data_IF_006487717029
#
_entry.id   IF_006487717029
#
_cell.length_a   1.000
_cell.length_b   1.000
_cell.length_c   1.000
_cell.angle_alpha   90.00
_cell.angle_beta   90.00
_cell.angle_gamma   90.00
#
_symmetry.space_group_name_H-M   'P 1'
#
loop_
_entity.id
_entity.type
_entity.pdbx_description
1 polymer ?
#
# COMPACT_ATOMS: atom_id res chain seq x y z
N UNK A 1 -13.69 -10.41 2.52
CA UNK A 1 -12.65 -9.04 2.43
C UNK A 1 -13.40 -7.81 2.37
N UNK A 2 -13.05 -6.48 2.79
CA UNK A 2 -13.87 -5.11 2.87
C UNK A 2 -12.74 -4.58 1.69
N UNK A 3 -13.80 -3.71 0.68
CA UNK A 3 -12.95 -2.64 0.38
C UNK A 3 -11.99 -1.53 1.22
N UNK A 4 -11.33 -0.84 0.70
CA UNK A 4 -10.16 -0.11 1.34
C UNK A 4 -10.88 1.26 1.05
N UNK A 5 -11.91 1.87 1.85
CA UNK A 5 -12.43 2.86 2.32
C UNK A 5 -12.48 3.98 3.78
N UNK A 6 -13.09 4.88 3.71
CA UNK A 6 -13.68 5.44 4.86
C UNK A 6 -13.86 5.32 6.10
N UNK A 7 -14.17 3.62 6.13
CA UNK A 7 -13.87 2.57 7.24
C UNK A 7 -12.61 1.85 7.64
N UNK A 8 -11.71 2.40 7.09
CA UNK A 8 -10.69 1.77 7.49
C UNK A 8 -9.93 2.26 8.19
N UNK A 9 -9.00 1.05 9.18
CA UNK A 9 -8.93 0.94 10.84
C UNK A 9 -7.49 1.09 10.78
N UNK A 10 -6.33 1.55 11.47
CA UNK A 10 -5.17 1.48 11.65
C UNK A 10 -5.05 -0.17 11.88
N UNK A 11 -3.82 -0.06 11.41
CA UNK A 11 -3.65 -2.00 10.88
C UNK A 11 -4.21 -2.78 10.14
N UNK A 12 -5.43 -2.11 9.66
CA UNK A 12 -5.53 -2.72 8.00
C UNK A 12 -4.70 -3.47 7.24
N UNK A 13 -4.12 -4.77 6.94
CA UNK A 13 -3.44 -4.93 5.71
C UNK A 13 -4.35 -4.91 4.61
N UNK A 14 -3.84 -4.07 3.55
CA UNK A 14 -4.40 -4.85 2.26
C UNK A 14 -3.54 -5.04 1.34
N UNK A 15 -4.16 -5.21 0.00
CA UNK A 15 -2.94 -5.73 -0.88
C UNK A 15 -2.49 -4.75 -2.34
N UNK A 16 -1.28 -4.35 -2.61
CA UNK A 16 -0.98 -3.45 -3.69
C UNK A 16 -1.00 -4.27 -4.80
N UNK A 17 -1.30 -4.51 -5.93
CA UNK A 17 -0.94 -5.33 -7.49
C UNK A 17 0.23 -4.92 -7.61
N UNK A 18 1.29 -5.92 -7.82
CA UNK A 18 2.58 -5.73 -8.22
C UNK A 18 3.25 -6.95 -9.38
N UNK A 19 4.04 -6.18 -10.18
CA UNK A 19 4.69 -7.26 -10.82
C UNK A 19 6.17 -7.44 -10.38
N UNK A 20 6.84 -8.40 -10.05
CA UNK A 20 8.14 -8.28 -9.28
C UNK A 20 9.34 -8.85 -10.80
N UNK A 21 10.52 -8.76 -10.33
CA UNK A 21 11.79 -8.20 -11.25
C UNK A 21 12.02 -9.42 -12.27
N UNK A 22 11.04 -10.52 -12.09
CA UNK A 22 10.75 -11.75 -12.91
C UNK A 22 9.36 -12.08 -13.74
N UNK A 23 8.83 -10.89 -13.93
CA UNK A 23 7.81 -10.43 -14.31
C UNK A 23 6.59 -10.99 -14.06
N UNK A 24 6.77 -11.78 -13.13
CA UNK A 24 5.62 -12.68 -12.27
C UNK A 24 4.64 -11.47 -11.61
N UNK A 25 3.19 -11.86 -12.00
CA UNK A 25 2.16 -10.96 -11.44
C UNK A 25 1.73 -11.19 -9.97
N UNK A 26 1.44 -10.89 -9.05
CA UNK A 26 1.58 -11.18 -7.63
C UNK A 26 1.05 -9.48 -6.50
N UNK A 27 1.43 -9.63 -5.48
CA UNK A 27 1.25 -8.58 -4.87
C UNK A 27 1.80 -8.30 -3.63
N UNK A 28 2.07 -7.03 -3.30
CA UNK A 28 3.09 -6.84 -1.83
C UNK A 28 1.67 -6.46 -1.48
N UNK A 29 1.84 -6.33 0.82
CA UNK A 29 0.94 -6.13 1.24
C UNK A 29 1.30 -4.87 1.93
N UNK A 30 0.32 -3.87 1.89
CA UNK A 30 0.37 -2.52 2.72
C UNK A 30 -0.14 -2.74 3.81
N UNK A 31 0.23 -1.82 4.68
CA UNK A 31 -0.42 -1.51 6.00
C UNK A 31 -0.75 -0.24 6.35
N UNK A 32 -2.45 0.49 6.38
CA UNK A 32 -2.93 1.91 6.82
C UNK A 32 -2.48 1.87 8.42
N UNK A 33 -2.15 3.19 8.67
CA UNK A 33 -1.68 3.53 9.66
C UNK A 33 -2.48 4.48 10.27
N UNK A 34 -2.48 5.69 9.80
CA UNK A 34 -4.14 6.95 10.14
C UNK A 34 -3.85 7.45 8.80
N UNK A 35 -5.24 8.51 9.41
CA UNK A 35 -5.66 9.99 8.77
C UNK A 35 -4.81 10.95 9.08
N UNK A 36 -3.98 11.59 8.04
CA UNK A 36 -3.30 12.68 8.76
C UNK A 36 -3.85 13.74 8.85
N UNK A 37 -4.37 14.98 9.85
CA UNK A 37 -5.50 15.87 9.90
C UNK A 37 -4.82 17.30 8.62
N UNK A 38 -4.08 17.68 9.23
CA UNK A 38 -3.04 18.65 8.99
C UNK A 38 -2.91 18.56 7.54
N UNK A 39 -2.76 17.41 7.11
CA UNK A 39 -2.57 17.46 5.63
C UNK A 39 -3.40 16.17 4.18
N UNK A 40 -4.50 16.40 4.93
CA UNK A 40 -5.66 14.98 4.18
C UNK A 40 -5.25 14.34 3.43
N UNK A 41 -4.20 13.51 3.54
CA UNK A 41 -3.77 12.38 3.49
C UNK A 41 -3.68 10.96 4.22
N UNK A 42 -4.01 9.83 3.72
CA UNK A 42 -3.55 8.43 4.40
C UNK A 42 -2.60 7.83 4.84
N UNK A 43 -1.48 7.93 5.47
CA UNK A 43 -0.75 7.39 5.61
C UNK A 43 -0.39 5.88 5.46
N UNK A 44 0.34 5.36 4.63
CA UNK A 44 0.07 3.81 4.80
C UNK A 44 2.28 3.56 5.00
N UNK A 45 2.08 2.44 4.77
CA UNK A 45 3.65 1.85 4.92
C UNK A 45 3.28 0.40 3.79
N UNK A 46 4.33 0.14 3.09
CA UNK A 46 4.25 -1.35 2.12
C UNK A 46 5.61 -2.08 2.36
N UNK A 47 4.69 -3.10 2.84
CA UNK A 47 6.33 -4.12 3.11
C UNK A 47 7.09 -4.56 2.01
N UNK A 48 8.00 -5.30 1.45
CA UNK A 48 8.86 -5.46 0.81
C UNK A 48 8.74 -7.13 0.43
N UNK A 49 7.84 -8.01 1.01
CA UNK A 49 7.84 -9.54 1.01
C UNK A 49 7.18 -9.72 -0.33
N UNK A 50 7.31 -9.81 -1.40
CA UNK A 50 6.13 -10.18 -2.65
C UNK A 50 5.35 -11.29 -2.41
N UNK A 51 4.30 -11.55 -3.09
CA UNK A 51 3.15 -12.72 -2.41
C UNK A 51 2.82 -13.18 -4.26
N UNK A 52 3.16 -14.13 -4.04
CA UNK A 52 2.33 -15.00 -5.48
C UNK A 52 0.95 -15.51 -4.44
N UNK A 53 0.90 -15.97 -3.58
CA UNK A 53 -0.18 -16.92 -2.63
C UNK A 53 -0.73 -15.83 -1.47
N UNK A 54 -2.28 -15.77 -1.38
CA UNK A 54 -2.49 -15.42 -0.34
C UNK A 54 -2.28 -16.23 1.45
N UNK A 55 -1.34 -15.18 1.95
CA UNK A 55 -0.96 -15.84 3.73
C UNK A 55 -2.54 -16.39 4.17
N UNK A 56 -2.04 -17.45 4.82
CA UNK A 56 -3.51 -17.72 5.59
C UNK A 56 -3.85 -17.25 6.67
N UNK A 57 -2.97 -16.19 7.34
CA UNK A 57 -3.23 -15.42 8.49
C UNK A 57 -2.33 -14.31 8.92
N UNK A 58 -2.59 -13.56 9.52
CA UNK A 58 -1.68 -12.33 9.64
C UNK A 58 -0.58 -12.73 10.52
N UNK A 59 -0.05 -13.45 10.87
CA UNK A 59 0.68 -14.22 11.38
C UNK A 59 1.98 -14.47 10.03
N UNK A 60 1.50 -14.84 9.07
CA UNK A 60 2.24 -15.11 8.08
C UNK A 60 2.66 -14.32 7.04
N UNK A 61 2.32 -12.78 7.31
CA UNK A 61 2.16 -11.61 6.79
C UNK A 61 4.03 -11.25 7.22
N UNK A 62 4.87 -10.86 6.51
CA UNK A 62 6.19 -10.40 6.96
C UNK A 62 5.87 -8.66 6.53
N UNK A 63 5.93 -8.07 8.31
CA UNK A 63 5.67 -7.35 8.45
C UNK A 63 7.33 -6.62 8.64
N UNK A 64 8.61 -7.18 8.74
CA UNK A 64 9.72 -6.92 9.35
C UNK A 64 10.62 -5.91 8.45
N UNK A 65 10.09 -5.25 7.06
CA UNK A 65 11.37 -4.84 6.66
C UNK A 65 9.82 -3.91 5.49
N UNK A 66 10.22 -2.74 5.53
CA UNK A 66 9.22 -1.64 4.57
C UNK A 66 10.03 -1.77 3.26
N UNK A 67 9.42 -1.74 2.30
CA UNK A 67 9.87 -1.67 0.06
C UNK A 67 10.49 0.03 0.25
N UNK A 68 9.64 0.83 0.71
CA UNK A 68 10.32 2.31 0.85
C UNK A 68 9.45 2.81 2.23
N UNK A 69 10.49 3.93 2.21
CA UNK A 69 9.48 5.05 3.43
C UNK A 69 7.79 5.29 3.59
N UNK A 70 7.31 5.38 4.39
CA UNK A 70 5.83 5.86 4.50
C UNK A 70 5.36 6.64 3.90
N UNK A 71 4.12 6.39 3.23
CA UNK A 71 3.30 7.72 2.20
C UNK A 71 2.31 8.22 2.85
N UNK A 72 1.94 9.59 1.94
CA UNK A 72 0.50 9.74 2.25
C UNK A 72 -0.08 9.29 0.83
N UNK A 73 -0.79 8.95 0.68
CA UNK A 73 -2.05 9.00 0.09
C UNK A 73 -3.35 8.67 0.21
N UNK A 74 -4.12 8.81 -1.18
CA UNK A 74 -5.71 9.57 -1.07
C UNK A 74 -6.92 8.83 -0.78
N UNK A 75 -6.54 7.55 -1.00
CA UNK A 75 -7.63 6.10 -1.22
C UNK A 75 -8.36 6.49 -1.96
N UNK A 76 -8.06 7.22 -3.15
CA UNK A 76 -8.93 7.74 -4.34
C UNK A 76 -8.73 6.43 -5.47
N UNK A 77 -10.09 5.54 -5.80
CA UNK A 77 -9.54 4.60 -6.45
C UNK A 77 -10.31 4.76 -8.26
N UNK A 78 -9.74 6.06 -8.65
CA UNK A 78 -10.60 6.27 -9.69
C UNK A 78 -10.12 5.49 -11.46
N UNK A 79 -8.96 5.02 -11.32
CA UNK A 79 -8.24 4.44 -12.66
C UNK A 79 -8.29 2.75 -12.36
N UNK A 80 -7.67 2.46 -11.24
CA UNK A 80 -8.11 0.95 -10.87
C UNK A 80 -9.47 0.45 -9.76
N UNK A 81 -9.35 -0.86 -9.80
CA UNK A 81 -10.37 -1.45 -8.49
C UNK A 81 -10.12 -1.12 -7.44
N UNK A 82 -11.00 -0.71 -6.45
CA UNK A 82 -10.62 -0.71 -4.85
C UNK A 82 -10.03 -1.77 -3.86
N UNK A 83 -8.99 -1.60 -3.77
CA UNK A 83 -7.75 -2.67 -3.07
C UNK A 83 -8.98 -2.80 -1.99
N UNK A 84 -8.47 -4.14 -1.35
CA UNK A 84 -9.80 -4.69 -0.25
C UNK A 84 -8.16 -4.55 0.73
N UNK A 85 -9.05 -5.09 2.16
CA UNK A 85 -8.47 -5.44 3.06
C UNK A 85 -8.40 -6.69 3.59
N UNK A 86 -7.28 -7.36 3.29
CA UNK A 86 -6.88 -8.62 3.69
C UNK A 86 -7.24 -9.51 5.19
N UNK A 87 -6.67 -8.42 5.93
CA UNK A 87 -6.41 -8.64 7.16
C UNK A 87 -6.40 -7.30 8.24
N UNK A 88 -6.89 -7.33 9.38
CA UNK A 88 -7.04 -6.15 10.67
C UNK A 88 -6.68 -6.64 11.52
N UNK A 89 -5.21 -6.09 11.85
CA UNK A 89 -4.55 -6.10 13.61
C UNK A 89 -5.54 -5.29 14.51
N UNK A 90 -5.97 -6.35 15.23
CA UNK A 90 -7.32 -5.53 16.39
C UNK A 90 -5.64 -5.31 17.71
N UNK A 91 -4.43 -5.49 17.39
CA UNK A 91 -3.35 -5.53 18.30
C UNK A 91 -2.82 -4.09 17.76
N UNK A 92 -2.54 -3.79 16.90
CA UNK A 92 -1.93 -2.47 16.26
C UNK A 92 -1.93 -1.82 16.97
N UNK A 93 -0.91 -1.07 16.96
CA UNK A 93 -0.63 0.27 17.79
C UNK A 93 0.63 1.46 16.78
N UNK A 94 0.63 2.70 16.65
CA UNK A 94 1.84 3.05 15.81
C UNK A 94 2.90 2.72 16.25
N UNK A 95 3.66 2.57 17.65
CA UNK A 95 5.02 2.00 17.52
C UNK A 95 5.24 0.60 16.65
N UNK A 96 4.75 -0.38 16.26
CA UNK A 96 4.53 -1.34 14.98
C UNK A 96 4.90 -0.56 14.02
N UNK A 97 4.58 0.25 13.55
CA UNK A 97 5.44 1.12 12.53
C UNK A 97 6.36 2.43 12.70
N UNK A 98 7.03 2.18 14.07
CA UNK A 98 8.22 3.06 13.99
C UNK A 98 7.79 4.59 14.03
N UNK A 99 6.25 4.88 14.29
CA UNK A 99 6.09 5.68 14.25
C UNK A 99 6.96 7.66 14.56
N UNK A 100 7.26 7.27 15.69
CA UNK A 100 8.22 8.34 15.68
C UNK A 100 9.07 8.32 14.84
N UNK A 101 9.53 8.17 13.67
CA UNK A 101 10.68 7.90 12.90
C UNK A 101 10.48 8.72 11.78
N UNK A 102 8.98 8.35 11.40
CA UNK A 102 8.69 8.42 9.85
C UNK A 102 8.07 9.83 9.84
N UNK A 103 8.95 10.54 8.84
CA UNK A 103 9.32 11.83 8.44
C UNK A 103 8.69 12.36 7.16
N UNK A 104 8.10 12.94 7.05
CA UNK A 104 7.67 14.32 5.83
C UNK A 104 7.73 15.01 5.85
N UNK A 105 8.40 15.44 4.63
CA UNK A 105 8.78 17.15 4.01
C UNK A 105 8.00 17.89 3.43
N UNK A 106 7.08 18.76 4.29
CA UNK A 106 6.44 20.01 3.87
C UNK A 106 6.63 21.50 3.74
N UNK A 107 7.12 21.67 2.58
CA UNK A 107 7.32 23.10 2.07
C UNK A 107 9.10 23.51 3.11
N UNK A 108 8.34 24.06 3.75
CA UNK A 108 9.22 24.66 4.99
C UNK A 108 8.95 24.09 6.48
N UNK A 109 8.47 23.09 6.45
CA UNK A 109 8.39 21.87 7.97
C UNK A 109 8.62 20.85 7.68
N UNK A 110 8.94 19.45 8.69
CA UNK A 110 9.43 18.86 8.71
C UNK A 110 8.37 17.90 9.93
N UNK A 111 7.23 17.53 8.95
CA UNK A 111 6.52 16.47 9.86
C UNK A 111 7.13 14.93 10.43
N UNK A 112 7.36 14.55 11.61
CA UNK A 112 7.59 13.43 11.88
C UNK A 112 7.08 13.04 13.52
N UNK A 113 6.16 11.69 13.45
CA UNK A 113 5.37 11.10 14.52
C UNK A 113 4.44 11.95 14.83
N UNK A 114 3.70 12.55 14.24
CA UNK A 114 2.26 13.62 14.34
C UNK A 114 2.75 15.37 14.86
N UNK A 115 4.13 15.28 14.93
CA UNK A 115 4.70 16.65 15.16
C UNK A 115 4.91 17.37 14.23
N UNK A 116 4.70 18.79 13.93
CA UNK A 116 5.68 19.91 12.75
C UNK A 116 6.65 20.31 13.61
N UNK A 117 7.73 20.72 12.90
CA UNK A 117 8.85 21.74 13.06
C UNK A 117 9.42 22.07 11.59
N UNK A 118 9.69 23.27 12.11
CA UNK A 118 10.66 24.22 11.04
C UNK A 118 11.84 23.44 10.69
N UNK A 119 11.93 23.42 8.92
CA UNK A 119 13.47 22.41 8.46
C UNK A 119 13.94 23.61 7.35
N UNK A 120 15.04 22.96 7.43
CA UNK A 120 15.59 23.67 6.31
C UNK A 120 15.62 23.02 5.00
N UNK A 121 15.61 23.61 3.74
CA UNK A 121 15.71 23.21 2.66
C UNK A 121 16.68 21.79 2.21
N UNK A 122 17.90 22.07 2.87
CA UNK A 122 18.63 21.02 2.68
C UNK A 122 18.45 19.83 3.52
N UNK A 123 17.67 19.98 5.07
CA UNK A 123 17.34 19.06 5.47
C UNK A 123 16.25 18.08 4.98
N UNK A 124 15.21 19.15 4.62
CA UNK A 124 14.08 18.22 3.60
C UNK A 124 14.65 18.04 2.59
N UNK A 125 15.61 17.69 2.10
CA UNK A 125 15.86 16.93 1.04
C UNK A 125 15.85 15.22 1.36
N UNK A 126 16.53 14.89 2.19
CA UNK A 126 17.01 13.75 3.49
C UNK A 126 15.85 12.99 3.24
N UNK A 127 14.06 13.61 3.41
CA UNK A 127 13.05 12.64 4.16
C UNK A 127 12.18 12.67 2.56
N UNK A 128 11.26 11.77 2.52
CA UNK A 128 9.97 11.81 1.55
C UNK A 128 9.18 13.17 1.21
N UNK A 129 9.03 13.38 0.25
CA UNK A 129 8.27 14.66 0.11
C UNK A 129 6.37 14.27 0.35
N UNK A 130 5.43 15.40 0.99
CA UNK A 130 4.81 15.55 1.14
C UNK A 130 3.80 15.14 -0.13
N UNK A 131 4.26 14.04 -1.11
CA UNK A 131 3.35 14.15 -1.95
C UNK A 131 2.47 12.90 -1.85
N UNK A 132 0.81 13.57 -2.15
CA UNK A 132 -0.65 12.49 -1.75
C UNK A 132 -0.81 11.52 -2.95
N UNK A 133 -0.29 10.67 -3.06
CA UNK A 133 -0.12 9.49 -4.05
C UNK A 133 -1.98 9.10 -4.27
N UNK A 134 -1.69 9.22 -5.50
CA UNK A 134 -2.93 8.63 -6.31
C UNK A 134 -2.80 6.94 -6.12
N UNK A 135 -3.84 6.13 -5.51
CA UNK A 135 -3.62 4.69 -6.09
C UNK A 135 -2.68 3.74 -6.62
N UNK A 136 -2.92 4.23 -8.29
CA UNK A 136 -2.64 3.73 -9.45
C UNK A 136 -1.30 4.11 -9.54
N UNK A 137 -0.73 5.29 -9.30
CA UNK A 137 0.83 5.70 -8.86
C UNK A 137 1.45 4.53 -7.81
N UNK A 138 0.67 4.08 -6.73
CA UNK A 138 1.28 3.62 -5.93
C UNK A 138 1.99 2.52 -6.55
N UNK A 139 1.32 1.70 -7.59
CA UNK A 139 1.51 0.71 -8.21
C UNK A 139 3.10 0.36 -9.02
N UNK A 140 3.00 1.58 -9.79
CA UNK A 140 4.18 2.37 -10.69
C UNK A 140 5.14 2.35 -9.70
N UNK A 141 5.51 2.87 -8.31
CA UNK A 141 6.03 2.95 -7.44
C UNK A 141 6.54 1.85 -6.88
N UNK A 142 5.26 0.50 -6.49
CA UNK A 142 6.21 -1.03 -5.77
C UNK A 142 6.34 -1.43 -6.82
N UNK A 143 6.23 -1.64 -8.01
CA UNK A 143 7.03 -2.14 -9.31
C UNK A 143 8.44 -1.53 -9.54
N UNK A 144 8.57 0.03 -9.27
CA UNK A 144 9.84 0.19 -9.89
C UNK A 144 10.53 -0.48 -8.34
N UNK A 145 10.24 -0.35 -7.35
CA UNK A 145 11.00 -0.81 -6.17
C UNK A 145 11.54 -2.45 -6.03
N UNK A 146 10.74 -2.83 -6.59
CA UNK A 146 10.78 -4.32 -6.77
C UNK A 146 11.77 -4.91 -7.86
N UNK A 147 11.30 -3.92 -9.37
CA UNK A 147 12.33 -3.80 -10.06
C UNK A 147 14.21 -3.33 -10.09
N UNK A 148 13.91 -3.12 -8.45
CA UNK A 148 15.99 -2.72 -8.09
C UNK A 148 15.89 -0.89 -8.23
N UNK A 149 14.77 -0.36 -8.93
CA UNK A 149 14.92 1.00 -9.57
C UNK A 149 15.65 1.93 -8.30
N UNK A 150 14.40 1.76 -7.20
CA UNK A 150 15.20 2.21 -5.84
C UNK A 150 15.44 1.63 -4.56
N UNK A 151 16.07 2.19 -3.92
CA UNK A 151 16.20 1.55 -2.37
C UNK A 151 15.15 1.54 -1.90
N UNK A 152 15.03 1.26 -0.35
CA UNK A 152 13.81 1.95 0.48
C UNK A 152 13.95 2.87 1.32
N UNK A 153 15.25 3.39 1.20
CA UNK A 153 15.46 4.93 1.76
C UNK A 153 15.70 6.24 0.55
N UNK A 154 15.10 5.49 -0.38
CA UNK A 154 15.40 5.91 -2.05
C UNK A 154 14.23 7.13 -2.29
N UNK A 155 13.83 8.63 -2.13
CA UNK A 155 12.97 9.32 -2.33
C UNK A 155 12.51 9.14 -3.91
N UNK A 156 11.15 8.68 -4.48
CA UNK A 156 10.66 8.02 -5.56
C UNK A 156 11.10 9.27 -6.35
N UNK A 157 12.27 9.17 -7.23
CA UNK A 157 12.17 10.46 -8.54
C UNK A 157 11.70 9.80 -10.21
N UNK A 158 10.65 10.32 -11.04
CA UNK A 158 9.74 10.03 -11.78
C UNK A 158 10.83 9.80 -12.46
N UNK A 159 12.18 10.61 -12.89
CA UNK A 159 12.87 10.80 -13.55
C UNK A 159 14.32 9.83 -13.81
N UNK A 160 14.28 8.58 -13.12
CA UNK A 160 15.16 7.68 -13.35
C UNK A 160 14.30 6.63 -13.33
N UNK A 161 12.79 6.54 -13.56
CA UNK A 161 12.53 5.68 -13.84
C UNK A 161 12.53 4.83 -15.76
N UNK A 162 12.37 4.25 -16.40
CA UNK A 162 12.51 3.89 -17.95
C UNK A 162 11.04 4.52 -17.99
N UNK A 163 11.36 5.03 -19.55
CA UNK A 163 10.15 5.67 -20.64
C UNK A 163 9.14 4.49 -20.11
N UNK A 164 9.26 3.53 -20.78
CA UNK A 164 7.74 2.43 -20.59
C UNK A 164 7.72 1.85 -19.41
N UNK A 165 7.94 2.34 -17.80
CA UNK A 165 7.27 2.28 -17.10
C UNK A 165 6.66 3.44 -15.94
N UNK A 166 6.80 4.19 -16.82
CA UNK A 166 6.58 5.47 -16.45
C UNK A 166 4.63 5.66 -16.07
N UNK A 167 4.25 6.19 -15.53
CA UNK A 167 2.79 6.78 -15.41
C UNK A 167 2.21 7.33 -16.60
N UNK A 168 3.16 8.49 -17.51
CA UNK A 168 2.59 8.80 -18.38
C UNK A 168 2.71 8.45 -19.55
N UNK A 169 3.19 7.52 -19.96
CA UNK A 169 3.54 6.64 -20.66
C UNK A 169 2.09 5.52 -20.69
N UNK A 170 1.66 5.58 -22.02
CA UNK A 170 0.13 4.78 -22.23
C UNK A 170 -0.09 3.71 -22.14
N UNK A 171 1.04 2.73 -22.21
CA UNK A 171 1.33 1.35 -22.35
C UNK A 171 1.22 0.60 -21.32
N UNK A 172 2.66 1.63 -20.33
CA UNK A 172 2.67 1.32 -19.37
C UNK A 172 1.83 1.75 -18.07
N UNK A 173 0.63 2.61 -18.58
CA UNK A 173 -0.25 2.88 -17.74
C UNK A 173 -1.49 1.48 -17.87
N UNK A 174 -1.66 1.22 -18.82
CA UNK A 174 -2.93 0.41 -19.61
C UNK A 174 -2.07 -1.14 -19.27
N UNK A 175 -0.66 -1.17 -18.57
CA UNK A 175 -0.73 -2.42 -17.82
C UNK A 175 -0.98 -2.28 -16.38
N UNK A 176 -0.26 -1.53 -15.78
CA UNK A 176 -0.87 -1.35 -14.24
C UNK A 176 -2.05 -1.30 -14.17
N UNK A 177 -3.06 -1.01 -15.14
CA UNK A 177 -5.00 -1.06 -14.92
C UNK A 177 -5.12 -2.69 -15.10
N UNK A 178 -4.68 -3.52 -15.89
CA UNK A 178 -5.05 -4.44 -16.24
C UNK A 178 -4.32 -6.08 -15.21
N UNK A 179 -3.06 -5.06 -14.68
CA UNK A 179 -2.41 -5.79 -13.48
C UNK A 179 -3.71 -5.68 -12.24
N UNK A 180 -4.24 -4.75 -12.00
CA UNK A 180 -5.08 -4.05 -10.79
C UNK A 180 -6.05 -4.66 -10.66
N UNK A 181 -6.86 -4.71 -12.40
CA UNK A 181 -8.06 -5.37 -12.61
C UNK A 181 -7.98 -7.20 -12.29
N UNK A 182 -6.77 -7.87 -12.64
CA UNK A 182 -6.61 -9.25 -12.88
C UNK A 182 -6.65 -9.50 -11.39
N UNK A 183 -5.59 -8.59 -10.47
CA UNK A 183 -5.37 -8.73 -8.91
C UNK A 183 -6.80 -9.29 -8.33
N UNK A 184 -7.67 -7.73 -8.54
CA UNK A 184 -8.94 -8.00 -8.39
C UNK A 184 -10.30 -8.97 -8.18
N UNK A 185 -9.83 -9.20 -9.61
CA UNK A 185 -10.42 -10.48 -10.18
C UNK A 185 -10.04 -11.99 -9.51
N UNK A 186 -8.94 -11.87 -9.07
CA UNK A 186 -8.32 -13.18 -8.33
C UNK A 186 -8.65 -13.17 -6.63
N UNK A 187 -8.56 -11.79 -6.31
CA UNK A 187 -9.44 -11.59 -4.65
C UNK A 187 -10.79 -12.00 -4.78
N UNK A 188 -11.85 -11.60 -5.41
CA UNK A 188 -12.76 -11.64 -5.65
C UNK A 188 -13.36 -13.33 -5.65
N UNK A 189 -12.59 -14.49 -7.08
CA UNK A 189 -12.55 -15.46 -6.78
C UNK A 189 -11.75 -16.40 -5.26
N UNK A 190 -11.33 -15.75 -5.05
CA UNK A 190 -10.71 -16.44 -3.48
C UNK A 190 -11.55 -16.27 -2.66
N UNK A 191 -12.94 -15.49 -2.67
CA UNK A 191 -13.48 -14.71 -1.48
C UNK A 191 -14.96 -16.28 -1.48
N UNK A 192 -14.82 -16.02 -3.02
CA UNK A 192 -16.40 -17.63 -3.26
C UNK A 192 -15.36 -18.52 -3.24
N UNK A 193 -14.52 -19.07 -3.23
CA UNK A 193 -13.59 -20.31 -2.73
C UNK A 193 -13.53 -20.59 -1.71
N UNK A 194 -13.52 -19.85 -0.52
CA UNK A 194 -13.83 -19.45 1.32
C UNK A 194 -14.82 -19.61 1.63
N UNK A 195 -15.58 -18.94 1.12
CA UNK A 195 -17.38 -18.88 1.40
C UNK A 195 -18.27 -20.28 1.00
N UNK A 196 -17.36 -21.12 0.01
CA UNK A 196 -17.99 -22.84 -0.42
C UNK A 196 -16.82 -23.60 0.52
N UNK A 197 -15.94 -23.18 1.48
CA UNK A 197 -15.47 -24.13 2.01
C UNK A 197 -16.08 -24.50 3.18
N UNK A 198 -16.53 -23.28 3.74
CA UNK A 198 -17.56 -23.06 4.98
C UNK A 198 -18.39 -23.63 5.27
N UNK A 199 -18.73 -24.72 6.27
CA UNK A 199 -19.66 -25.43 6.36
C UNK A 199 -21.20 -24.72 7.20
N UNK A 200 -22.03 -24.88 5.95
CA UNK A 200 -23.66 -24.27 6.11
C UNK A 200 -23.51 -24.55 7.57
N UNK A 201 -23.78 -23.70 8.25
CA UNK A 201 -24.52 -23.60 10.13
C UNK A 201 -25.75 -24.23 10.03
N UNK A 202 -26.05 -25.03 10.80
CA UNK A 202 -27.26 -26.06 10.93
C UNK A 202 -28.41 -25.02 10.97
N UNK A 203 -29.17 -24.90 10.22
CA UNK A 203 -30.37 -24.54 10.60
C UNK A 203 -30.77 -25.04 12.14
N UNK A 204 -30.41 -24.23 12.87
CA UNK A 204 -31.57 -24.52 14.43
C UNK A 204 -32.70 -24.53 14.17
N UNK A 205 -33.52 -25.67 14.33
CA UNK A 205 -34.78 -25.61 14.44
C UNK A 205 -35.58 -24.80 14.72
N UNK A 206 -36.78 -23.68 14.28
CA UNK A 206 -37.62 -23.46 15.37
C UNK A 206 -38.35 -24.83 15.80
N UNK A 207 -38.32 -24.32 17.72
CA UNK A 207 -39.38 -25.30 18.31
C UNK A 207 -40.44 -24.27 18.82
#
# INVERSE_FOLDING_TARGET
MKPLMSKVKPGDLFYVPATNKECKSGFVIGRYIELVPTNAGHLIEVFARFYTELPKSIDEVDKSQRLFRPIMCSLRFEEIPKWKVLFSDPSYDTSQSDYGSIAIAFDTKLWSGGKSRSATKEELQEFEDSTCWRMHHIVFRVNAHLAGIFGPNDCYDYHRVPKGLRVDDPAAKEEVIALAEAMDARFKNWEDVEKARRPRKPLMGQS
#
